data_IF_168174652248
#
_entry.id   IF_168174652248
#
_cell.length_a   1.000
_cell.length_b   1.000
_cell.length_c   1.000
_cell.angle_alpha   90.00
_cell.angle_beta   90.00
_cell.angle_gamma   90.00
#
_symmetry.space_group_name_H-M   'P 1'
#
loop_
_entity.id
_entity.type
_entity.pdbx_description
1 polymer ?
#
# COMPACT_ATOMS: atom_id res chain seq x y z
N UNK A 1 -39.88 3.90 -60.86
CA UNK A 1 -39.64 4.86 -59.75
C UNK A 1 -38.38 5.44 -59.74
N UNK A 2 -38.13 6.98 -59.57
CA UNK A 2 -37.00 7.76 -60.04
C UNK A 2 -36.36 7.46 -58.44
N UNK A 3 -35.46 6.92 -57.97
CA UNK A 3 -34.50 7.58 -56.83
C UNK A 3 -33.85 8.65 -56.62
N UNK A 4 -34.12 10.21 -56.44
CA UNK A 4 -32.76 11.16 -56.56
C UNK A 4 -31.86 11.18 -55.45
N UNK A 5 -30.99 10.46 -55.56
CA UNK A 5 -29.62 10.57 -54.77
C UNK A 5 -29.52 12.75 -55.05
N UNK A 6 -30.12 12.78 -54.05
CA UNK A 6 -29.73 14.25 -52.72
C UNK A 6 -28.33 13.79 -52.64
N UNK A 7 -27.09 14.90 -53.82
CA UNK A 7 -26.21 15.53 -53.04
C UNK A 7 -25.72 16.41 -52.41
N UNK A 8 -25.55 15.84 -51.28
CA UNK A 8 -25.27 16.87 -49.91
C UNK A 8 -24.24 18.15 -50.82
N UNK A 9 -24.25 19.07 -50.39
CA UNK A 9 -23.37 20.64 -51.01
C UNK A 9 -21.75 20.19 -50.46
N UNK A 10 -20.84 20.64 -51.08
CA UNK A 10 -19.70 20.46 -50.75
C UNK A 10 -18.85 20.60 -49.12
N UNK A 11 -19.79 22.11 -49.06
CA UNK A 11 -19.39 23.04 -47.45
C UNK A 11 -20.29 21.81 -46.14
N UNK A 12 -21.31 21.34 -46.55
CA UNK A 12 -22.09 20.43 -45.77
C UNK A 12 -21.14 18.76 -45.84
N UNK A 13 -20.49 18.43 -46.56
CA UNK A 13 -19.91 17.32 -46.42
C UNK A 13 -18.41 17.91 -45.68
N UNK A 14 -17.70 19.09 -45.87
CA UNK A 14 -16.28 19.18 -45.07
C UNK A 14 -16.93 19.39 -44.24
N UNK A 15 -17.62 19.83 -43.52
CA UNK A 15 -18.16 20.37 -42.22
C UNK A 15 -18.33 18.53 -41.46
N UNK A 16 -19.21 17.61 -42.19
CA UNK A 16 -19.62 16.41 -41.36
C UNK A 16 -18.09 15.89 -41.45
N UNK A 17 -16.87 15.69 -41.82
CA UNK A 17 -15.85 15.35 -42.60
C UNK A 17 -15.32 15.50 -41.06
N UNK A 18 -14.72 16.75 -40.69
CA UNK A 18 -14.63 17.52 -39.24
C UNK A 18 -15.09 17.28 -38.44
N UNK A 19 -16.28 16.87 -38.03
CA UNK A 19 -17.29 16.63 -37.01
C UNK A 19 -16.32 15.33 -36.59
N UNK A 20 -17.15 13.64 -38.04
CA UNK A 20 -16.59 12.90 -37.57
C UNK A 20 -14.34 12.88 -37.04
N UNK A 21 -14.05 13.61 -37.09
CA UNK A 21 -12.75 13.24 -36.94
C UNK A 21 -12.61 13.78 -35.35
N UNK A 22 -13.27 15.08 -35.46
CA UNK A 22 -13.25 15.29 -33.72
C UNK A 22 -13.84 14.26 -32.87
N UNK A 23 -15.27 13.46 -33.39
CA UNK A 23 -15.83 12.72 -32.65
C UNK A 23 -14.17 11.14 -32.67
N UNK A 24 -13.90 11.21 -33.19
CA UNK A 24 -13.10 10.23 -33.53
C UNK A 24 -12.15 10.14 -32.47
N UNK A 25 -11.41 11.62 -32.50
CA UNK A 25 -10.81 12.21 -31.44
C UNK A 25 -10.92 11.61 -30.01
N UNK A 26 -11.92 12.32 -29.43
CA UNK A 26 -13.02 12.19 -28.27
C UNK A 26 -13.39 10.97 -27.78
N UNK A 27 -13.68 10.14 -28.52
CA UNK A 27 -13.28 8.39 -28.46
C UNK A 27 -12.21 8.10 -27.71
N UNK A 28 -10.90 8.45 -28.79
CA UNK A 28 -9.64 8.44 -28.29
C UNK A 28 -9.18 8.84 -26.93
N UNK A 29 -9.55 9.96 -26.54
CA UNK A 29 -9.79 11.03 -25.25
C UNK A 29 -10.17 10.19 -24.11
N UNK A 30 -11.57 9.59 -24.44
CA UNK A 30 -12.09 9.23 -23.36
C UNK A 30 -11.74 7.39 -22.83
N UNK A 31 -11.10 7.30 -24.30
CA UNK A 31 -10.09 5.47 -23.79
C UNK A 31 -8.35 6.03 -23.12
N UNK A 32 -8.07 6.83 -23.68
CA UNK A 32 -6.96 7.30 -22.87
C UNK A 32 -7.13 7.73 -21.45
N UNK A 33 -8.02 8.79 -21.07
CA UNK A 33 -8.24 8.86 -19.84
C UNK A 33 -8.80 7.87 -18.88
N UNK A 34 -9.39 6.61 -19.51
CA UNK A 34 -9.98 6.03 -18.71
C UNK A 34 -8.56 4.83 -18.65
N UNK A 35 -7.71 4.62 -19.06
CA UNK A 35 -6.46 3.74 -18.89
C UNK A 35 -5.74 4.60 -17.82
N UNK A 36 -5.54 6.17 -18.50
CA UNK A 36 -4.39 6.89 -16.89
C UNK A 36 -5.18 6.75 -15.88
N UNK A 37 -6.37 6.91 -16.06
CA UNK A 37 -7.10 6.84 -14.56
C UNK A 37 -6.97 5.58 -13.60
N UNK A 38 -7.17 3.94 -14.31
CA UNK A 38 -6.82 3.15 -13.79
C UNK A 38 -5.21 3.12 -13.51
N UNK A 39 -4.60 3.52 -14.08
CA UNK A 39 -2.84 3.42 -14.13
C UNK A 39 -2.43 4.15 -12.29
N UNK A 40 -3.35 5.51 -12.47
CA UNK A 40 -3.24 6.65 -11.26
C UNK A 40 -3.37 5.42 -9.92
N UNK A 41 -4.82 4.67 -9.80
CA UNK A 41 -5.67 4.07 -8.99
C UNK A 41 -4.18 3.10 -8.15
N UNK A 42 -4.05 2.19 -9.51
CA UNK A 42 -2.70 1.01 -8.83
C UNK A 42 -1.80 1.65 -8.38
N UNK A 43 -1.38 2.66 -9.14
CA UNK A 43 0.02 3.44 -8.72
C UNK A 43 -0.29 3.90 -7.24
N UNK A 44 -1.26 4.45 -6.47
CA UNK A 44 -1.88 4.96 -5.00
C UNK A 44 -1.97 3.78 -4.24
N UNK A 45 -2.12 2.47 -4.72
CA UNK A 45 -2.34 1.19 -3.91
C UNK A 45 -1.30 1.01 -3.66
N UNK A 46 -0.16 0.69 -4.92
CA UNK A 46 0.83 -0.05 -4.61
C UNK A 46 1.57 1.06 -3.67
N UNK A 47 1.82 2.24 -3.92
CA UNK A 47 2.56 3.48 -2.65
C UNK A 47 1.82 3.44 -1.50
N UNK A 48 0.79 2.89 -1.22
CA UNK A 48 0.39 2.50 0.02
C UNK A 48 0.76 1.60 0.42
N UNK A 49 0.45 -0.22 -0.46
CA UNK A 49 1.33 -1.19 0.20
C UNK A 49 2.77 -1.05 0.82
N UNK A 50 3.43 -0.41 -0.79
CA UNK A 50 4.93 -0.41 -0.06
C UNK A 50 4.93 0.33 1.21
N UNK A 51 4.43 1.78 1.24
CA UNK A 51 4.60 2.30 3.14
C UNK A 51 4.46 1.40 4.44
N UNK A 52 3.32 0.35 3.95
CA UNK A 52 2.81 -0.12 5.07
C UNK A 52 3.70 -0.92 5.35
N UNK A 53 4.37 -1.93 4.04
CA UNK A 53 5.46 -2.80 4.18
C UNK A 53 6.56 -2.48 4.50
N UNK A 54 7.12 -1.37 4.47
CA UNK A 54 8.44 -0.45 5.12
C UNK A 54 8.47 -0.77 6.56
N UNK A 55 7.09 -0.24 7.43
CA UNK A 55 6.85 -0.69 8.34
C UNK A 55 7.18 -1.98 8.80
N UNK A 56 6.36 -2.91 8.50
CA UNK A 56 6.69 -4.24 8.18
C UNK A 56 7.77 -4.77 8.68
N UNK A 57 8.70 -4.67 7.61
CA UNK A 57 10.29 -4.85 7.32
C UNK A 57 10.63 -4.08 8.37
N UNK A 58 10.81 -2.97 8.85
CA UNK A 58 11.11 -2.07 9.27
C UNK A 58 11.67 -2.94 11.37
N UNK A 59 10.42 -3.14 11.29
CA UNK A 59 10.12 -4.40 12.89
C UNK A 59 10.65 -5.58 12.91
N UNK A 60 10.42 -6.40 11.66
CA UNK A 60 10.97 -7.81 11.37
C UNK A 60 12.50 -7.77 11.23
N UNK A 61 12.93 -6.65 10.99
CA UNK A 61 14.53 -6.31 10.64
C UNK A 61 15.17 -6.31 12.35
N UNK A 62 14.09 -5.48 13.10
CA UNK A 62 14.85 -5.40 14.28
C UNK A 62 14.51 -6.66 14.75
N UNK A 63 13.28 -7.46 14.44
CA UNK A 63 13.84 -8.72 14.99
C UNK A 63 14.55 -9.70 14.81
N UNK A 64 14.88 -9.69 13.66
CA UNK A 64 15.66 -10.90 12.82
C UNK A 64 16.73 -9.96 13.33
N UNK A 65 17.70 -9.24 13.73
CA UNK A 65 18.61 -8.59 14.47
C UNK A 65 18.54 -8.99 15.54
N UNK A 66 17.85 -8.88 16.73
CA UNK A 66 17.41 -9.63 18.12
C UNK A 66 17.92 -10.90 18.25
N UNK A 67 17.34 -11.46 16.97
CA UNK A 67 17.42 -13.03 16.90
C UNK A 67 18.73 -13.74 16.93
N UNK A 68 19.74 -12.56 15.98
CA UNK A 68 21.01 -12.75 15.41
C UNK A 68 22.17 -12.91 16.85
N UNK A 69 21.92 -11.65 17.55
CA UNK A 69 23.06 -11.17 18.19
C UNK A 69 22.51 -11.86 19.98
N UNK A 70 23.00 -12.17 20.62
CA UNK A 70 23.67 -13.28 21.72
C UNK A 70 22.76 -12.41 22.98
N UNK A 71 22.38 -12.84 24.04
CA UNK A 71 21.89 -12.46 25.03
C UNK A 71 22.23 -11.26 25.74
N UNK A 72 21.12 -9.87 26.12
CA UNK A 72 21.85 -8.69 26.09
C UNK A 72 21.52 -7.77 25.54
N UNK A 73 21.13 -8.16 23.96
CA UNK A 73 20.97 -7.55 23.22
C UNK A 73 19.86 -6.03 23.85
N UNK A 74 19.48 -4.86 23.65
CA UNK A 74 18.97 -3.74 23.71
C UNK A 74 19.02 -3.09 22.74
N UNK A 75 18.09 -2.29 22.29
CA UNK A 75 18.21 -1.44 21.34
C UNK A 75 16.70 -0.27 20.80
N UNK A 76 16.47 0.72 20.57
CA UNK A 76 15.61 1.57 20.89
C UNK A 76 15.63 1.91 18.98
N UNK A 77 14.56 1.79 18.64
CA UNK A 77 14.02 2.06 17.33
C UNK A 77 12.84 2.92 16.94
N UNK A 78 12.59 3.73 15.97
CA UNK A 78 11.70 4.70 16.18
C UNK A 78 10.92 3.73 14.54
N UNK A 79 9.82 4.51 15.02
CA UNK A 79 8.42 4.59 13.81
C UNK A 79 7.42 5.76 13.73
N UNK A 80 7.70 5.75 12.62
CA UNK A 80 7.14 7.19 12.20
C UNK A 80 5.99 7.93 13.00
N UNK A 81 5.59 8.44 12.85
CA UNK A 81 3.48 8.54 13.37
C UNK A 81 2.58 8.94 12.61
N UNK A 82 3.46 8.80 11.20
CA UNK A 82 2.63 8.81 10.10
C UNK A 82 3.20 8.40 8.80
N UNK A 83 2.22 7.60 7.88
CA UNK A 83 2.64 7.68 6.54
C UNK A 83 1.84 8.33 5.39
N UNK A 84 3.20 8.82 5.19
CA UNK A 84 2.65 10.33 3.93
C UNK A 84 2.18 11.29 4.45
N UNK A 85 2.22 11.66 5.43
CA UNK A 85 0.65 12.72 6.27
C UNK A 85 -0.41 12.59 6.31
N UNK A 86 -0.63 10.72 7.20
CA UNK A 86 -1.87 9.92 7.18
C UNK A 86 -1.59 9.01 8.24
N UNK A 87 -2.57 8.86 9.20
CA UNK A 87 -2.30 8.46 10.69
C UNK A 87 -2.28 6.64 9.62
N UNK A 88 -1.73 5.64 10.55
CA UNK A 88 -1.58 4.11 10.61
C UNK A 88 -1.78 3.40 11.90
N UNK A 89 -2.78 2.43 12.10
CA UNK A 89 -2.48 1.64 13.56
C UNK A 89 -1.32 0.05 12.95
N UNK A 90 -0.30 0.15 13.95
CA UNK A 90 0.40 -0.82 14.63
C UNK A 90 -0.32 -1.78 15.44
N UNK A 91 -0.36 -3.35 15.38
CA UNK A 91 -0.48 -4.21 16.47
C UNK A 91 0.52 -5.49 15.97
N UNK A 92 0.95 -6.20 17.44
CA UNK A 92 1.10 -7.35 17.29
C UNK A 92 -0.01 -8.11 17.73
N UNK A 93 -0.41 -9.15 16.50
CA UNK A 93 -1.76 -9.75 16.82
C UNK A 93 -1.96 -11.08 17.10
N UNK A 94 -1.67 -11.89 17.86
CA UNK A 94 -1.85 -13.47 17.95
C UNK A 94 -3.28 -13.99 17.19
N UNK A 95 -2.88 -14.43 15.67
CA UNK A 95 -4.03 -14.63 15.27
C UNK A 95 -4.99 -15.75 16.01
N UNK A 96 -4.24 -16.77 16.91
CA UNK A 96 -5.61 -17.76 17.92
C UNK A 96 -4.11 -18.54 18.49
N UNK A 97 -4.57 -19.14 19.73
CA UNK A 97 -3.52 -19.81 20.41
C UNK A 97 -2.79 -20.53 19.85
N UNK A 98 -2.62 -21.13 18.55
CA UNK A 98 -2.04 -21.82 17.76
C UNK A 98 -1.92 -21.12 17.03
N UNK A 99 -1.83 -19.88 16.64
CA UNK A 99 -1.16 -19.51 14.97
C UNK A 99 -0.12 -18.58 15.83
N UNK A 100 0.95 -18.42 14.78
CA UNK A 100 2.14 -17.30 14.67
C UNK A 100 1.60 -16.05 15.14
N UNK A 101 2.35 -15.04 16.08
CA UNK A 101 2.00 -13.91 15.58
C UNK A 101 2.24 -13.16 14.34
N UNK A 102 1.44 -11.72 14.42
CA UNK A 102 1.56 -11.12 13.14
C UNK A 102 1.67 -9.93 13.49
N UNK A 103 2.28 -9.04 12.32
CA UNK A 103 2.24 -7.47 12.51
C UNK A 103 1.51 -7.56 11.64
N UNK A 104 0.76 -6.34 12.43
CA UNK A 104 -0.44 -6.42 11.19
C UNK A 104 -0.17 -4.40 11.63
N UNK A 105 -0.37 -3.99 10.17
CA UNK A 105 -0.56 -2.60 9.80
C UNK A 105 -1.62 -2.13 8.91
N UNK A 106 -2.38 -1.62 9.86
CA UNK A 106 -3.46 -0.48 8.95
C UNK A 106 -3.19 0.69 8.24
N UNK A 107 -3.44 0.83 6.97
CA UNK A 107 -3.06 2.13 6.81
C UNK A 107 -4.02 2.44 5.41
N UNK A 108 -5.03 3.58 5.26
CA UNK A 108 -5.92 3.76 4.24
C UNK A 108 -7.06 2.62 4.10
N UNK A 109 -7.43 2.29 5.35
CA UNK A 109 -8.67 1.39 4.98
C UNK A 109 -8.00 -0.20 4.61
N UNK A 110 -6.84 -0.78 4.67
CA UNK A 110 -6.93 -2.01 4.27
C UNK A 110 -5.32 -2.40 5.68
N UNK A 111 -5.72 -3.88 4.98
CA UNK A 111 -4.86 -4.18 6.55
C UNK A 111 -3.74 -5.12 5.73
N UNK A 112 -2.11 -4.58 6.17
CA UNK A 112 -1.04 -5.08 5.71
C UNK A 112 -0.84 -6.22 6.97
N UNK A 113 -0.62 -7.56 6.83
CA UNK A 113 -0.04 -8.48 7.56
C UNK A 113 1.10 -9.41 7.24
N UNK A 114 1.71 -9.20 8.10
CA UNK A 114 3.23 -10.05 7.95
C UNK A 114 3.21 -11.11 8.81
N UNK A 115 3.67 -12.49 8.74
CA UNK A 115 3.85 -13.70 10.05
C UNK A 115 5.54 -13.10 10.75
N UNK A 116 5.44 -13.31 12.20
CA UNK A 116 6.45 -13.19 12.88
C UNK A 116 6.95 -14.90 12.92
N UNK A 117 8.19 -15.22 13.23
CA UNK A 117 8.56 -16.40 12.60
C UNK A 117 9.58 -15.87 14.49
N UNK A 118 9.24 -15.60 15.26
CA UNK A 118 9.94 -15.90 16.18
C UNK A 118 8.86 -15.36 17.99
N UNK A 119 9.50 -16.03 19.13
CA UNK A 119 9.04 -15.99 20.29
C UNK A 119 9.47 -14.94 20.78
N UNK A 120 7.80 -14.40 20.73
CA UNK A 120 7.63 -13.46 21.54
C UNK A 120 7.23 -13.31 22.95
N UNK A 121 7.75 -12.66 23.94
CA UNK A 121 7.15 -12.73 25.55
C UNK A 121 5.94 -12.26 25.60
N UNK A 122 5.00 -12.78 26.45
CA UNK A 122 3.94 -12.04 26.36
C UNK A 122 3.82 -10.94 26.67
N UNK A 123 2.63 -9.81 26.12
CA UNK A 123 3.27 -8.45 26.38
C UNK A 123 3.72 -7.16 25.60
N UNK A 124 4.55 -8.26 24.73
CA UNK A 124 5.18 -7.23 23.72
C UNK A 124 4.62 -6.41 23.00
N UNK A 125 4.30 -5.48 23.12
CA UNK A 125 3.89 -4.21 22.24
C UNK A 125 4.67 -3.57 21.35
N UNK A 126 4.20 -2.99 20.04
CA UNK A 126 5.10 -2.30 18.85
C UNK A 126 3.79 -0.98 18.56
N UNK A 127 4.64 -0.14 19.52
CA UNK A 127 3.35 1.24 19.39
C UNK A 127 4.50 2.73 18.03
N UNK A 128 3.76 3.36 17.90
CA UNK A 128 4.31 4.23 17.03
C UNK A 128 5.10 5.07 17.66
N UNK A 129 6.33 5.87 17.17
CA UNK A 129 7.10 6.52 17.89
C UNK A 129 8.53 5.48 17.94
N UNK A 130 8.83 6.11 19.40
CA UNK A 130 10.05 5.21 20.19
C UNK A 130 10.02 3.74 20.78
N UNK A 131 10.47 2.51 20.51
CA UNK A 131 10.38 1.40 20.62
C UNK A 131 11.41 1.14 21.63
N UNK A 132 11.66 -0.17 22.70
CA UNK A 132 12.80 -0.70 22.95
C UNK A 132 12.66 -2.12 22.37
N UNK A 133 13.66 -2.96 21.70
CA UNK A 133 13.41 -4.62 21.63
C UNK A 133 14.88 -4.94 22.65
N UNK A 134 14.65 -5.69 23.43
CA UNK A 134 15.58 -7.09 24.45
C UNK A 134 15.54 -7.78 23.92
N UNK A 135 16.26 -8.75 23.86
CA UNK A 135 16.47 -9.98 23.73
C UNK A 135 17.28 -10.80 25.46
N UNK A 136 16.63 -11.39 26.05
CA UNK A 136 17.03 -12.08 27.34
C UNK A 136 16.65 -13.25 27.63
N UNK A 137 17.47 -14.27 27.50
CA UNK A 137 17.32 -15.76 28.09
C UNK A 137 16.55 -16.26 26.31
N UNK A 138 16.69 -16.15 25.13
CA UNK A 138 16.68 -16.43 24.18
C UNK A 138 15.02 -15.72 23.62
N UNK A 139 14.12 -15.20 24.76
CA UNK A 139 13.49 -14.41 24.19
C UNK A 139 13.19 -12.54 23.86
N UNK A 140 12.52 -12.62 23.02
CA UNK A 140 12.81 -11.54 22.58
C UNK A 140 10.93 -10.44 23.29
N UNK A 141 11.55 -9.54 23.60
CA UNK A 141 10.71 -8.47 24.31
C UNK A 141 10.61 -7.24 23.85
N UNK A 142 9.64 -6.31 23.13
CA UNK A 142 9.39 -5.26 22.84
C UNK A 142 8.21 -4.45 23.49
N UNK A 143 8.65 -2.99 23.60
CA UNK A 143 8.18 -2.22 24.92
C UNK A 143 8.21 -0.79 24.08
N UNK A 144 7.26 -0.15 24.35
CA UNK A 144 7.19 1.59 24.19
C UNK A 144 7.93 1.67 25.16
N UNK A 145 9.05 2.66 25.08
CA UNK A 145 10.22 3.50 25.51
C UNK A 145 9.74 5.17 26.10
#
# INVERSE_FOLDING_TARGET
>A
MKFYSVALPKRAQSSLEFAVLIGMFMIMFVVFFYVLSDRMLAFHEQRNARAANDIIYKVQNEFNLALKVHDGYNRTFWLPLELYGREYAIQLAPLAPDVPREIQVEYVNHTYVAPILINLTLGSQVVKGKNRIEKYMNNITISPD
#
